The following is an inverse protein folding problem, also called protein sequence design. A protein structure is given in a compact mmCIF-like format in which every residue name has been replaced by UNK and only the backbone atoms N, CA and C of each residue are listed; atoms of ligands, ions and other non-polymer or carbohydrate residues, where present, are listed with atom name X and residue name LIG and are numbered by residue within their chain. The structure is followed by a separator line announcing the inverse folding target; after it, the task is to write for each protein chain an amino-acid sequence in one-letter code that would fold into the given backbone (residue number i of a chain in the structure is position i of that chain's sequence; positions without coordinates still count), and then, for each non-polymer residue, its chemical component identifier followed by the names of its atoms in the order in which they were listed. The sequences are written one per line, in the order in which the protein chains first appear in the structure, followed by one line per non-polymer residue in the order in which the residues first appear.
data_IF_910413039587
#
_entry.id   IF_910413039587
#
_cell.length_a   1.000
_cell.length_b   1.000
_cell.length_c   1.000
_cell.angle_alpha   90.00
_cell.angle_beta   90.00
_cell.angle_gamma   90.00
#
_symmetry.space_group_name_H-M   'P 1'
#
loop_
_entity.id
_entity.type
_entity.pdbx_description
1 polymer ?
#
# COMPACT_ATOMS: atom_id res chain seq x y z
N UNK A 1 -21.55 -12.85 8.16
CA UNK A 1 -20.25 -12.86 9.61
C UNK A 1 -19.86 -11.75 9.91
N UNK A 2 -19.46 -11.91 11.67
CA UNK A 2 -18.73 -10.69 12.52
C UNK A 2 -17.08 -10.70 12.19
N UNK A 3 -16.65 -9.88 11.16
CA UNK A 3 -15.31 -9.23 10.48
C UNK A 3 -14.40 -7.94 11.06
N UNK A 4 -13.15 -8.16 11.66
CA UNK A 4 -12.10 -7.27 11.37
C UNK A 4 -11.38 -6.85 10.22
N UNK A 5 -11.42 -5.77 9.66
CA UNK A 5 -10.79 -4.78 8.76
C UNK A 5 -9.77 -4.10 9.49
N UNK A 6 -8.48 -4.56 8.93
CA UNK A 6 -6.82 -3.67 9.23
C UNK A 6 -6.49 -3.15 8.04
N UNK A 7 -6.44 -2.09 7.50
CA UNK A 7 -6.03 -1.28 6.14
C UNK A 7 -5.82 -0.19 6.26
N UNK A 8 -4.53 0.02 5.20
CA UNK A 8 -3.69 1.36 5.23
C UNK A 8 -4.96 2.32 4.59
N UNK A 9 -4.88 3.29 5.06
CA UNK A 9 -5.67 4.52 5.20
C UNK A 9 -6.08 4.68 3.93
N UNK A 10 -4.69 4.98 2.70
CA UNK A 10 -4.87 5.17 1.73
C UNK A 10 -6.30 4.71 0.76
N UNK A 11 -6.61 3.31 1.40
CA UNK A 11 -8.03 2.72 0.95
C UNK A 11 -9.78 3.51 1.22
N UNK A 12 -9.24 4.48 2.57
CA UNK A 12 -10.64 4.95 3.47
C UNK A 12 -11.41 5.22 2.54
N UNK A 13 -11.51 5.65 1.04
CA UNK A 13 -12.59 6.21 0.38
C UNK A 13 -12.91 5.28 -0.31
N UNK A 14 -12.60 3.93 -0.62
CA UNK A 14 -13.24 2.87 -1.46
C UNK A 14 -13.56 1.90 -0.44
N UNK A 15 -13.09 1.90 0.87
CA UNK A 15 -13.40 0.64 1.63
C UNK A 15 -14.75 1.33 2.27
N UNK A 16 -14.89 2.33 2.65
CA UNK A 16 -16.29 3.38 3.32
C UNK A 16 -17.39 3.08 2.17
N UNK A 17 -16.69 3.68 0.56
CA UNK A 17 -18.40 2.77 -0.13
C UNK A 17 -19.00 1.65 -0.31
N UNK A 18 -17.73 0.85 -0.02
CA UNK A 18 -17.87 -0.38 -0.21
C UNK A 18 -18.44 -1.70 1.25
N UNK A 19 -18.34 -0.97 2.75
CA UNK A 19 -18.78 -1.39 3.77
C UNK A 19 -19.60 -1.03 3.73
N UNK A 20 -20.67 -0.13 3.78
CA UNK A 20 -22.33 0.26 3.03
C UNK A 20 -22.76 -0.80 2.49
N UNK A 21 -22.27 -1.80 1.49
CA UNK A 21 -22.75 -2.26 0.50
C UNK A 21 -22.48 -3.68 1.20
N UNK A 22 -21.68 -3.89 2.24
CA UNK A 22 -21.43 -5.52 2.20
C UNK A 22 -22.44 -6.26 3.45
N UNK A 23 -22.76 -7.70 2.85
CA UNK A 23 -23.55 -8.48 3.93
C UNK A 23 -23.00 -8.95 5.12
N UNK A 24 -22.05 -8.12 5.50
CA UNK A 24 -21.10 -8.21 6.68
C UNK A 24 -21.17 -7.26 7.62
N UNK A 25 -20.99 -7.69 9.45
CA UNK A 25 -20.52 -6.60 10.57
C UNK A 25 -19.23 -6.40 10.10
N UNK A 26 -18.66 -5.38 9.92
CA UNK A 26 -17.12 -5.40 10.04
C UNK A 26 -16.48 -3.90 10.78
N UNK A 27 -15.90 -4.47 11.57
CA UNK A 27 -15.01 -3.69 12.50
C UNK A 27 -14.04 -3.05 11.56
N UNK A 28 -13.85 -1.87 11.92
CA UNK A 28 -12.65 -1.31 10.55
C UNK A 28 -11.93 -0.55 11.42
N UNK A 29 -10.11 -0.76 11.07
CA UNK A 29 -9.11 -0.19 11.96
C UNK A 29 -8.51 0.19 10.53
N UNK A 30 -7.81 1.67 10.26
CA UNK A 30 -6.96 2.43 9.35
C UNK A 30 -5.60 2.49 10.07
N UNK A 31 -4.70 2.02 9.42
CA UNK A 31 -3.76 2.52 9.95
C UNK A 31 -3.12 3.96 9.11
N UNK A 32 -2.19 4.39 9.65
CA UNK A 32 -1.56 5.80 8.85
C UNK A 32 -0.85 5.32 8.02
N UNK A 33 -1.06 5.90 6.73
CA UNK A 33 0.26 6.14 5.35
C UNK A 33 1.21 6.46 5.75
N UNK A 34 2.38 5.60 5.25
CA UNK A 34 3.43 5.31 5.43
C UNK A 34 4.13 4.08 6.27
N UNK A 35 3.31 3.23 6.16
CA UNK A 35 4.05 1.91 7.03
C UNK A 35 4.80 1.49 6.12
N UNK A 36 4.47 1.55 4.63
CA UNK A 36 5.08 0.58 4.13
C UNK A 36 6.55 1.25 3.70
N UNK A 37 6.69 2.68 3.87
CA UNK A 37 8.18 3.68 3.87
C UNK A 37 9.56 3.01 4.80
N UNK A 38 8.71 2.09 6.41
CA UNK A 38 9.46 1.82 7.29
C UNK A 38 10.37 0.64 7.21
N UNK A 39 11.35 0.28 7.80
CA UNK A 39 11.66 -1.17 7.79
C UNK A 39 10.48 -2.45 8.40
N UNK A 40 10.43 -3.10 7.53
CA UNK A 40 9.77 -4.50 7.60
C UNK A 40 9.60 -5.13 8.89
N UNK A 41 10.38 -5.30 9.56
CA UNK A 41 9.87 -5.66 10.64
C UNK A 41 9.12 -4.75 12.07
N UNK A 42 9.14 -3.24 11.77
CA UNK A 42 8.75 -1.95 12.50
C UNK A 42 7.11 -2.50 11.91
N UNK A 43 7.01 -2.41 10.44
CA UNK A 43 5.56 -2.46 10.00
C UNK A 43 5.02 -3.58 10.22
N UNK A 44 5.92 -4.94 10.38
CA UNK A 44 5.16 -6.28 11.24
C UNK A 44 4.72 -5.80 12.71
N UNK A 45 5.47 -6.10 13.05
CA UNK A 45 5.00 -5.13 14.61
C UNK A 45 3.88 -4.46 14.61
N UNK A 46 3.78 -3.45 14.23
CA UNK A 46 2.69 -2.48 14.40
C UNK A 46 1.19 -3.27 13.77
N UNK A 47 1.25 -3.65 12.50
CA UNK A 47 -0.07 -4.76 11.92
C UNK A 47 0.00 -5.87 12.75
N UNK A 48 0.69 -6.85 13.46
CA UNK A 48 0.67 -7.90 14.43
C UNK A 48 -0.43 -7.25 15.87
N UNK A 49 0.35 -6.19 16.06
CA UNK A 49 -0.58 -5.82 17.20
C UNK A 49 -1.77 -5.17 17.11
N UNK A 50 -2.19 -5.08 15.84
CA UNK A 50 -3.84 -4.96 15.77
C UNK A 50 -4.16 -6.62 15.30
N UNK A 51 -3.83 -7.52 14.97
CA UNK A 51 -4.08 -9.00 14.59
C UNK A 51 -4.42 -9.14 16.07
N UNK A 52 -3.55 -9.08 17.15
CA UNK A 52 -2.95 -9.44 18.58
C UNK A 52 -4.35 -9.08 19.26
N UNK A 53 -4.63 -7.18 19.22
CA UNK A 53 -5.97 -6.99 19.88
C UNK A 53 -7.07 -7.46 19.34
N UNK A 54 -6.85 -7.47 17.76
CA UNK A 54 -8.14 -8.20 17.55
C UNK A 54 -8.20 -9.67 17.51
N UNK A 55 -7.52 -10.32 17.90
CA UNK A 55 -7.23 -11.78 18.62
C UNK A 55 -8.26 -11.99 20.11
N UNK A 56 -8.30 -10.90 20.66
CA UNK A 56 -9.19 -11.18 21.87
C UNK A 56 -10.33 -10.53 21.91
N UNK A 57 -11.24 -10.98 20.50
CA UNK A 57 -12.72 -10.48 20.31
C UNK A 57 -12.79 -11.76 19.66
N UNK A 58 -14.27 -12.03 19.45
CA UNK A 58 -15.20 -12.91 19.02
C UNK A 58 -15.34 -12.21 17.46
N UNK A 59 -14.37 -12.46 16.50
CA UNK A 59 -14.52 -12.71 14.63
C UNK A 59 -14.51 -13.61 14.19
N UNK A 60 -15.34 -14.22 13.26
CA UNK A 60 -15.10 -15.03 12.23
C UNK A 60 -14.09 -15.09 11.04
N UNK A 61 -13.04 -13.76 11.22
CA UNK A 61 -11.76 -13.57 10.33
C UNK A 61 -11.11 -12.06 10.43
N UNK A 62 -10.10 -11.95 10.05
CA UNK A 62 -9.50 -11.00 10.28
C UNK A 62 -8.86 -10.29 8.73
N UNK A 63 -9.43 -9.51 7.79
CA UNK A 63 -8.92 -9.20 6.76
C UNK A 63 -7.81 -8.03 6.93
N UNK A 64 -6.96 -8.27 5.92
CA UNK A 64 -5.75 -7.25 5.57
C UNK A 64 -5.95 -6.53 4.36
N UNK A 65 -6.54 -5.36 4.76
CA UNK A 65 -6.44 -4.17 3.26
C UNK A 65 -5.22 -3.60 3.07
N UNK A 66 -3.95 -4.62 2.83
CA UNK A 66 -2.63 -4.67 2.48
C UNK A 66 -2.37 -5.23 1.17
N UNK A 67 -1.41 -5.19 0.30
CA UNK A 67 -0.59 -6.48 -0.16
C UNK A 67 0.67 -6.58 0.59
N UNK A 68 2.13 -7.10 0.38
CA UNK A 68 3.04 -7.26 0.85
C UNK A 68 3.70 -6.12 1.16
N UNK A 69 3.26 -5.07 0.29
CA UNK A 69 3.91 -3.51 0.82
C UNK A 69 5.40 -3.57 1.90
N UNK A 70 6.38 -3.42 1.03
CA UNK A 70 7.73 -3.43 1.40
C UNK A 70 7.81 -4.81 2.32
N UNK A 71 7.51 -5.71 2.02
CA UNK A 71 7.18 -7.16 2.73
C UNK A 71 6.84 -7.20 4.54
N UNK A 72 5.81 -6.14 4.38
CA UNK A 72 5.29 -5.65 6.04
C UNK A 72 4.62 -6.31 6.63
N UNK A 73 3.80 -8.07 5.54
CA UNK A 73 2.79 -8.58 5.75
C UNK A 73 3.99 -10.53 6.65
N UNK A 74 5.13 -9.88 5.70
CA UNK A 74 6.07 -11.33 6.04
C UNK A 74 6.69 -11.94 7.73
N UNK A 75 6.05 -13.20 7.89
CA UNK A 75 5.76 -13.09 9.24
C UNK A 75 4.81 -12.95 10.43
N UNK A 76 3.80 -12.24 9.56
CA UNK A 76 2.57 -12.02 10.32
C UNK A 76 1.78 -12.90 10.74
N UNK A 77 1.76 -13.48 11.85
CA UNK A 77 1.04 -14.92 12.51
C UNK A 77 -0.27 -14.28 12.80
N UNK A 78 -1.30 -15.56 12.24
CA UNK A 78 -2.62 -15.69 12.79
C UNK A 78 -2.83 -16.24 14.33
N UNK A 79 -3.05 -15.86 15.23
CA UNK A 79 -3.43 -16.23 16.18
C UNK A 79 -4.53 -17.00 16.33
N UNK A 80 -5.49 -17.25 17.21
CA UNK A 80 -6.89 -17.80 17.24
C UNK A 80 -7.69 -17.49 16.14
N UNK A 81 -7.72 -16.69 15.38
CA UNK A 81 -8.21 -16.03 14.33
C UNK A 81 -7.87 -15.98 13.17
N UNK A 82 -8.55 -16.73 12.36
CA UNK A 82 -8.07 -16.83 10.53
C UNK A 82 -7.39 -15.50 10.02
N UNK A 83 -6.87 -15.19 9.20
CA UNK A 83 -6.29 -13.52 8.37
C UNK A 83 -6.55 -14.35 7.04
N UNK A 84 -6.88 -13.15 6.46
CA UNK A 84 -7.21 -12.94 4.41
C UNK A 84 -6.47 -11.98 4.36
N UNK A 85 -6.05 -11.75 3.34
CA UNK A 85 -4.90 -11.01 2.47
C UNK A 85 -5.07 -11.27 0.84
N UNK A 86 -5.43 -10.13 0.14
CA UNK A 86 -5.03 -10.35 -1.33
C UNK A 86 -3.83 -10.97 -1.49
N UNK A 87 -3.48 -11.08 -2.56
CA UNK A 87 -2.45 -11.72 -2.86
C UNK A 87 -1.97 -10.61 -3.70
N UNK A 88 -0.97 -9.64 -3.10
CA UNK A 88 -0.49 -8.63 -3.89
C UNK A 88 1.02 -8.15 -3.78
N UNK A 89 1.48 -7.97 -3.94
CA UNK A 89 2.95 -7.09 -3.89
C UNK A 89 2.45 -5.57 -3.27
N UNK A 90 1.98 -4.68 -3.62
CA UNK A 90 1.58 -3.74 -3.10
C UNK A 90 0.18 -3.22 -3.52
N UNK A 91 0.05 -1.68 -2.94
CA UNK A 91 -1.38 -1.42 -2.76
C UNK A 91 -2.13 -0.78 -4.24
N UNK A 92 -1.00 -1.05 -5.45
CA UNK A 92 -1.49 -0.58 -6.45
C UNK A 92 -2.12 -1.79 -7.15
N UNK A 93 -1.98 -2.69 -6.82
CA UNK A 93 -2.83 -4.11 -7.32
C UNK A 93 -4.40 -4.01 -7.32
N UNK A 94 -4.61 -3.46 -5.50
CA UNK A 94 -5.69 -3.12 -4.92
C UNK A 94 -6.88 -2.37 -5.78
N UNK A 95 -5.72 -1.42 -6.27
CA UNK A 95 -6.80 -0.43 -6.89
C UNK A 95 -6.91 -0.46 -8.78
N UNK A 96 -5.73 -1.81 -9.15
CA UNK A 96 -6.27 -2.32 -10.21
C UNK A 96 -7.34 -2.93 -10.59
N UNK A 97 -7.70 -3.69 -9.05
CA UNK A 97 -8.30 -4.77 -8.98
C UNK A 97 -7.65 -6.31 -9.28
N UNK A 98 -6.46 -6.23 -9.92
CA UNK A 98 -6.29 -7.47 -10.71
C UNK A 98 -3.96 -7.15 -10.57
N UNK A 99 -4.16 -8.30 -10.42
CA UNK A 99 -2.17 -8.57 -10.32
C UNK A 99 -1.73 -8.67 -12.05
N UNK A 100 -2.83 -9.58 -12.78
CA UNK A 100 -2.37 -9.55 -14.17
C UNK A 100 -2.30 -8.03 -14.34
N UNK A 101 -3.82 -7.56 -14.50
CA UNK A 101 -3.89 -6.14 -15.09
C UNK A 101 -2.91 -4.72 -14.50
N UNK A 102 -2.31 -4.79 -13.45
CA UNK A 102 -1.48 -4.20 -12.69
C UNK A 102 0.23 -4.37 -13.69
N UNK A 103 0.49 -6.11 -13.91
CA UNK A 103 1.96 -6.49 -14.44
C UNK A 103 1.86 -6.18 -15.74
N UNK A 104 0.59 -6.19 -16.37
CA UNK A 104 0.44 -5.26 -17.92
C UNK A 104 0.46 -4.04 -17.81
N UNK A 105 0.28 -3.59 -17.27
CA UNK A 105 0.44 -1.83 -17.39
C UNK A 105 1.61 -1.67 -16.59
N UNK A 106 2.38 -2.25 -15.89
CA UNK A 106 3.40 -1.77 -15.06
C UNK A 106 4.57 -2.34 -16.47
N UNK A 107 4.93 -3.17 -17.20
CA UNK A 107 5.00 -3.52 -18.37
C UNK A 107 5.30 -2.70 -19.54
N UNK A 108 4.25 -2.21 -19.48
CA UNK A 108 3.88 -1.17 -20.63
C UNK A 108 4.38 -0.31 -20.24
N UNK A 109 4.11 0.78 -19.24
CA UNK A 109 4.87 1.94 -18.81
C UNK A 109 5.73 1.82 -17.62
N UNK A 110 6.89 1.59 -17.90
CA UNK A 110 7.62 1.58 -16.79
C UNK A 110 8.01 3.14 -16.67
N UNK A 111 8.10 3.22 -15.24
CA UNK A 111 8.87 4.99 -14.71
C UNK A 111 7.42 5.77 -14.42
N UNK A 112 6.03 4.72 -14.28
CA UNK A 112 5.00 5.42 -13.66
C UNK A 112 4.75 5.53 -12.03
N UNK A 113 4.77 6.82 -11.83
CA UNK A 113 3.76 7.46 -10.67
C UNK A 113 2.55 7.51 -10.51
N UNK A 114 2.23 6.28 -9.13
CA UNK A 114 0.41 5.99 -9.47
C UNK A 114 0.08 7.08 -8.30
N UNK A 115 -0.88 7.61 -8.43
CA UNK A 115 -1.80 8.74 -7.46
C UNK A 115 -3.21 7.95 -7.80
N UNK A 116 -3.90 8.70 -6.52
CA UNK A 116 -5.54 8.12 -6.64
C UNK A 116 -5.73 9.76 -5.30
N UNK A 117 -7.43 9.31 -4.86
CA UNK A 117 -7.45 10.28 -3.78
C UNK A 117 -6.91 10.13 -2.49
N UNK A 118 -6.26 8.71 -1.88
CA UNK A 118 -6.18 8.52 -1.15
C UNK A 118 -4.82 8.42 -0.83
N UNK A 119 -3.67 9.00 -1.65
CA UNK A 119 -2.14 9.45 -1.49
C UNK A 119 -2.35 10.61 -1.40
N UNK A 120 -3.12 11.70 -2.62
CA UNK A 120 -3.06 12.91 -2.19
C UNK A 120 -4.01 13.21 -0.72
N UNK A 121 -5.37 12.64 -0.83
CA UNK A 121 -5.70 13.30 0.47
C UNK A 121 -5.46 12.95 1.60
N UNK A 122 -4.04 11.98 1.78
CA UNK A 122 -2.96 11.76 3.05
C UNK A 122 -1.83 12.14 2.85
N UNK A 123 -1.47 12.77 1.99
CA UNK A 123 0.03 13.76 1.35
C UNK A 123 0.71 13.51 2.47
N UNK A 124 0.21 13.62 3.85
CA UNK A 124 1.43 13.81 5.28
C UNK A 124 1.67 12.42 5.79
N UNK A 125 2.98 11.86 5.87
CA UNK A 125 3.28 10.73 6.00
C UNK A 125 3.57 11.21 8.04
N UNK A 126 3.10 10.59 9.14
CA UNK A 126 2.89 11.25 10.27
C UNK A 126 4.22 11.27 10.83
N UNK A 127 4.58 12.61 11.86
CA UNK A 127 5.77 12.67 12.34
C UNK A 127 6.43 11.84 13.34
N UNK A 128 5.89 10.79 13.62
CA UNK A 128 6.66 9.70 14.02
C UNK A 128 7.40 8.81 13.37
N UNK A 129 6.36 8.53 12.27
CA UNK A 129 6.87 8.05 10.90
C UNK A 129 8.11 8.02 10.14
N UNK A 130 8.05 9.62 10.01
CA UNK A 130 9.07 10.09 9.23
C UNK A 130 10.56 9.73 9.65
N UNK A 131 10.90 9.94 10.29
CA UNK A 131 12.20 9.59 11.40
C UNK A 131 12.71 7.98 11.27
N UNK A 132 11.46 7.51 11.19
CA UNK A 132 11.67 6.00 10.96
C UNK A 132 11.94 5.09 9.43
N UNK A 133 11.51 6.23 8.38
CA UNK A 133 11.54 5.92 7.28
C UNK A 133 12.72 5.58 6.53
N UNK A 134 12.72 4.70 5.55
CA UNK A 134 14.31 4.07 5.01
C UNK A 134 15.00 5.49 4.20
N UNK A 135 13.77 5.89 3.60
CA UNK A 135 14.33 7.23 2.61
C UNK A 135 15.04 8.12 4.32
N UNK A 136 14.37 8.49 5.27
CA UNK A 136 15.64 9.51 6.25
C UNK A 136 15.97 8.69 7.03
N UNK A 137 16.30 7.32 7.34
CA UNK A 137 17.22 6.97 7.93
C UNK A 137 19.04 6.41 7.37
N UNK A 138 18.75 6.63 5.95
CA UNK A 138 19.91 6.95 4.42
C UNK A 138 19.89 8.01 4.42
N UNK A 139 19.41 9.13 4.62
CA UNK A 139 19.59 10.12 4.03
C UNK A 139 18.90 10.48 2.45
N UNK A 140 18.51 9.88 1.94
CA UNK A 140 18.17 9.67 1.03
C UNK A 140 16.77 10.66 0.70
N UNK A 141 16.33 11.72 1.85
CA UNK A 141 15.30 12.55 1.76
C UNK A 141 15.74 13.65 2.06
N UNK A 142 17.24 13.87 2.18
CA UNK A 142 18.10 15.08 2.35
C UNK A 142 17.81 16.16 1.01
N UNK A 143 17.54 17.13 1.23
CA UNK A 143 17.67 18.31 -0.03
C UNK A 143 18.90 18.51 -0.46
N UNK A 144 19.22 18.66 -2.06
CA UNK A 144 20.35 19.44 -2.60
C UNK A 144 21.13 20.11 -1.92
N UNK A 145 20.38 21.27 -1.04
CA UNK A 145 20.78 22.20 -0.23
C UNK A 145 21.83 21.35 1.12
N UNK A 146 21.16 20.40 1.98
CA UNK A 146 21.65 19.96 2.76
C UNK A 146 22.71 19.13 2.55
N UNK A 147 22.99 18.22 1.72
CA UNK A 147 23.72 17.61 0.83
C UNK A 147 25.15 18.74 0.61
N UNK A 148 24.63 19.69 0.32
CA UNK A 148 26.14 20.63 -0.20
C UNK A 148 26.59 21.04 1.21
N UNK A 149 25.85 21.61 2.42
CA UNK A 149 26.10 22.21 3.71
C UNK A 149 26.82 21.02 4.11
N UNK A 150 26.36 19.95 4.01
CA UNK A 150 27.30 18.80 4.98
C UNK A 150 28.08 18.09 4.39
N UNK A 151 28.50 17.96 2.96
CA UNK A 151 29.55 16.80 2.15
C UNK A 151 30.06 18.07 1.23
N UNK A 152 29.93 19.67 0.99
CA UNK A 152 30.45 20.09 0.24
C UNK A 152 29.76 19.78 -1.65
N UNK A 153 30.03 20.70 -2.43
CA UNK A 153 28.80 20.54 -3.73
C UNK A 153 29.82 19.58 -4.82
N UNK A 154 30.80 19.41 -4.94
CA UNK A 154 31.58 17.81 -5.58
C UNK A 154 30.73 16.95 -4.88
N UNK A 155 30.57 16.45 -3.81
CA UNK A 155 30.12 15.15 -3.10
C UNK A 155 28.76 15.14 -2.88
N UNK A 156 28.04 16.78 -3.40
CA UNK A 156 26.54 16.60 -3.31
C UNK A 156 26.06 16.08 -3.90
N UNK A 157 26.52 16.39 -5.09
CA UNK A 157 25.95 16.23 -6.42
C UNK A 157 26.22 14.98 -6.51
N UNK A 158 27.21 14.19 -6.18
CA UNK A 158 27.53 12.57 -6.54
C UNK A 158 26.37 11.95 -5.56
N UNK A 159 25.73 12.30 -4.40
CA UNK A 159 24.99 11.88 -3.52
C UNK A 159 23.54 12.09 -3.88
N UNK A 160 23.17 13.01 -4.49
CA UNK A 160 22.28 13.77 -4.89
C UNK A 160 21.77 12.65 -6.23
N UNK A 161 22.75 12.84 -7.08
CA UNK A 161 22.59 11.44 -8.61
C UNK A 161 22.36 10.18 -8.11
N UNK A 162 23.23 9.61 -7.06
CA UNK A 162 23.14 8.02 -6.87
C UNK A 162 22.33 7.77 -5.81
N UNK A 163 21.75 8.62 -4.76
CA UNK A 163 21.15 8.37 -3.53
C UNK A 163 19.99 9.27 -3.77
N UNK A 164 19.60 10.05 -3.48
CA UNK A 164 18.81 10.75 -3.24
C UNK A 164 17.70 11.61 -4.68
N UNK A 165 18.22 11.33 -5.78
CA UNK A 165 17.19 11.55 -6.84
C UNK A 165 16.52 9.77 -7.52
N UNK A 166 15.43 10.11 -6.37
CA UNK A 166 14.50 8.90 -6.08
C UNK A 166 13.57 9.17 -7.21
N UNK A 167 12.94 10.15 -7.71
CA UNK A 167 12.60 10.25 -8.93
C UNK A 167 12.72 10.16 -10.18
N UNK A 168 14.58 10.19 -10.15
CA UNK A 168 15.09 10.09 -11.71
C UNK A 168 14.54 9.43 -12.44
N UNK A 169 13.82 7.99 -12.89
CA UNK A 169 13.55 6.78 -13.22
C UNK A 169 11.94 6.84 -13.76
N UNK A 170 11.06 8.15 -13.02
CA UNK A 170 9.93 8.55 -13.72
C UNK A 170 9.70 9.48 -14.77
N UNK A 171 8.79 9.01 -15.56
CA UNK A 171 8.62 9.65 -16.36
C UNK A 171 6.89 10.13 -16.69
N UNK A 172 6.45 10.09 -16.12
CA UNK A 172 4.58 9.81 -15.85
C UNK A 172 3.90 9.82 -14.97
N UNK A 173 3.13 10.63 -14.59
CA UNK A 173 1.81 10.19 -13.27
C UNK A 173 0.96 9.75 -13.98
N UNK A 174 0.37 8.52 -13.71
CA UNK A 174 -0.92 8.03 -13.71
C UNK A 174 -2.42 8.33 -12.62
N UNK A 175 -3.19 8.59 -12.87
CA UNK A 175 -4.09 8.76 -11.75
C UNK A 175 -4.77 7.61 -11.87
N UNK A 176 -5.65 6.79 -11.17
CA UNK A 176 -6.12 5.68 -10.83
C UNK A 176 -7.39 6.56 -10.42
N UNK A 177 -8.77 6.69 -11.15
CA UNK A 177 -9.71 7.08 -11.02
C UNK A 177 -10.96 5.78 -10.67
N UNK A 178 -11.40 5.55 -8.81
CA UNK A 178 -11.82 4.66 -8.46
C UNK A 178 -13.43 5.05 -8.77
N UNK A 179 -13.80 5.98 -8.94
CA UNK A 179 -15.47 6.21 -9.19
C UNK A 179 -15.91 7.08 -7.60
N UNK A 180 -15.45 6.95 -6.89
CA UNK A 180 -15.73 7.14 -5.16
C UNK A 180 -15.13 8.80 -4.82
N UNK A 181 -14.85 9.54 -5.97
CA UNK A 181 -13.82 10.59 -5.97
C UNK A 181 -15.00 11.51 -5.87
N UNK A 182 -14.89 12.07 -4.59
CA UNK A 182 -16.23 14.06 -4.29
C UNK A 182 -16.15 14.84 -6.00
N UNK A 183 -15.20 15.07 -6.21
CA UNK A 183 -14.99 15.85 -7.38
C UNK A 183 -13.86 15.62 -8.41
N UNK A 184 -13.23 16.70 -9.12
CA UNK A 184 -12.18 16.51 -9.99
C UNK A 184 -11.14 16.79 -9.69
N UNK A 185 -10.84 17.62 -8.45
CA UNK A 185 -9.95 18.34 -7.50
C UNK A 185 -8.54 17.62 -7.45
N UNK A 186 -8.73 15.84 -7.21
CA UNK A 186 -7.58 15.21 -7.20
C UNK A 186 -6.81 14.63 -8.25
N UNK A 187 -7.71 15.06 -9.35
CA UNK A 187 -7.50 14.72 -11.21
C UNK A 187 -6.68 15.90 -11.20
N UNK A 188 -6.95 17.13 -11.17
CA UNK A 188 -6.04 18.44 -11.28
C UNK A 188 -4.80 18.44 -10.68
N UNK A 189 -4.64 18.06 -9.49
CA UNK A 189 -3.28 17.96 -8.63
C UNK A 189 -2.22 17.24 -8.93
N UNK A 190 -2.66 15.68 -9.53
CA UNK A 190 -2.21 15.15 -10.36
C UNK A 190 -1.71 15.38 -11.70
N UNK A 191 -2.61 15.96 -12.85
CA UNK A 191 -2.13 17.01 -13.46
C UNK A 191 -1.08 18.00 -13.37
N UNK A 192 -1.33 19.07 -12.38
CA UNK A 192 -0.76 19.86 -12.30
C UNK A 192 0.84 19.66 -11.66
N UNK A 193 1.07 18.46 -10.80
CA UNK A 193 2.14 17.83 -10.27
C UNK A 193 3.17 17.31 -11.56
N UNK A 194 2.47 16.85 -12.69
CA UNK A 194 2.92 16.16 -13.84
C UNK A 194 3.62 17.18 -14.40
N UNK A 195 2.79 18.27 -14.59
CA UNK A 195 3.10 19.21 -15.85
C UNK A 195 4.71 20.09 -15.07
N UNK A 196 4.62 20.10 -13.72
CA UNK A 196 5.10 20.72 -12.95
C UNK A 196 6.82 20.50 -12.82
N UNK A 197 6.77 18.40 -13.22
CA UNK A 197 7.91 17.75 -13.34
C UNK A 197 8.14 17.41 -14.88
N UNK A 198 7.52 18.14 -15.78
CA UNK A 198 7.69 18.09 -17.34
C UNK A 198 7.37 16.72 -17.71
N UNK A 199 6.70 15.40 -16.87
CA UNK A 199 6.14 14.39 -16.84
C UNK A 199 4.93 14.25 -17.92
N UNK A 200 4.57 13.01 -18.51
CA UNK A 200 3.24 12.85 -18.95
C UNK A 200 2.11 12.37 -17.99
N UNK A 201 0.85 12.64 -18.46
CA UNK A 201 -0.18 12.45 -17.44
C UNK A 201 -1.12 11.55 -18.26
N UNK A 202 -1.28 10.43 -17.45
CA UNK A 202 -2.07 9.44 -17.82
C UNK A 202 -3.87 9.17 -17.02
N UNK A 203 -4.74 9.11 -17.01
CA UNK A 203 -5.50 8.74 -16.34
C UNK A 203 -6.29 7.19 -16.72
N UNK A 204 -6.41 6.48 -15.58
CA UNK A 204 -7.05 4.88 -16.18
C UNK A 204 -8.12 4.95 -15.26
N UNK A 205 -9.22 3.96 -15.42
CA UNK A 205 -10.24 3.70 -14.31
C UNK A 205 -9.46 2.42 -13.82
N UNK A 206 -9.84 3.11 -12.12
CA UNK A 206 -9.19 2.06 -11.17
C UNK A 206 -10.45 0.56 -11.05
N UNK A 207 -10.62 0.11 -9.96
CA UNK A 207 -11.60 -1.39 -10.61
C UNK A 207 -11.62 -1.80 -9.18
N UNK A 208 -12.97 -1.90 -8.29
CA UNK A 208 -13.08 -1.74 -6.84
C UNK A 208 -13.40 -3.55 -6.89
N UNK A 209 -13.23 -4.47 -7.54
CA UNK A 209 -13.64 -5.55 -7.36
C UNK A 209 -13.08 -6.50 -6.41
N UNK A 210 -11.65 -6.55 -6.20
CA UNK A 210 -11.19 -6.99 -5.66
C UNK A 210 -10.82 -6.79 -4.14
N UNK A 211 -10.91 -5.60 -3.67
CA UNK A 211 -11.75 -4.90 -2.68
C UNK A 211 -13.11 -5.26 -1.97
N UNK A 212 -13.62 -5.01 -2.90
CA UNK A 212 -14.86 -5.93 -2.58
C UNK A 212 -15.28 -6.96 -2.57
N UNK A 213 -14.75 -7.95 -3.22
CA UNK A 213 -14.53 -9.20 -2.48
C UNK A 213 -13.90 -9.35 -1.59
N UNK A 214 -13.05 -9.08 -1.06
CA UNK A 214 -12.50 -9.10 0.46
C UNK A 214 -13.27 -8.70 1.95
N UNK A 215 -14.42 -7.66 1.32
CA UNK A 215 -15.08 -6.82 2.29
C UNK A 215 -15.96 -8.55 2.36
N UNK A 216 -17.01 -8.58 1.13
CA UNK A 216 -18.06 -9.27 1.05
C UNK A 216 -17.81 -10.86 1.06
N UNK A 217 -16.65 -11.64 1.70
CA UNK A 217 -16.22 -12.56 2.13
C UNK A 217 -16.19 -13.74 0.49
N UNK A 218 -16.10 -13.17 -0.45
CA UNK A 218 -15.71 -14.37 -1.25
C UNK A 218 -14.07 -14.49 -1.90
N UNK A 219 -13.45 -14.84 -0.85
CA UNK A 219 -11.84 -15.42 -0.84
C UNK A 219 -11.53 -16.56 -1.79
N UNK A 220 -11.69 -16.59 -3.09
CA UNK A 220 -10.84 -17.32 -3.94
C UNK A 220 -9.45 -17.60 -3.61
N UNK A 221 -9.49 -18.91 -3.80
CA UNK A 221 -8.09 -19.33 -3.73
C UNK A 221 -6.68 -18.12 -4.98
N UNK A 222 -7.13 -18.35 -6.10
CA UNK A 222 -6.88 -17.39 -7.10
C UNK A 222 -6.39 -16.21 -6.61
N UNK A 223 -7.04 -15.31 -6.03
CA UNK A 223 -7.00 -13.73 -5.67
C UNK A 223 -6.51 -13.79 -4.15
N UNK A 224 -6.84 -14.33 -3.11
CA UNK A 224 -6.87 -14.30 -1.82
C UNK A 224 -5.51 -15.76 -1.10
N UNK A 225 -5.25 -15.05 -0.19
CA UNK A 225 -4.71 -16.29 0.95
C UNK A 225 -5.88 -16.01 1.94
N UNK A 226 -6.09 -17.76 2.32
CA UNK A 226 -6.62 -17.74 3.72
C UNK A 226 -5.43 -18.35 4.85
N UNK A 227 -4.92 -17.58 5.96
CA UNK A 227 -4.37 -17.83 6.46
C UNK A 227 -5.17 -18.88 7.79
N UNK A 228 -4.95 -19.76 7.98
CA UNK A 228 -5.51 -20.38 9.17
C UNK A 228 -4.98 -20.13 10.60
N UNK A 229 -5.81 -20.09 11.80
CA UNK A 229 -5.36 -20.23 12.99
C UNK A 229 -4.21 -21.18 13.25
N UNK A 230 -3.23 -20.05 13.69
CA UNK A 230 -1.81 -20.45 14.46
C UNK A 230 -0.57 -20.65 13.27
N UNK A 231 -1.14 -20.60 12.01
CA UNK A 231 0.02 -20.17 10.86
C UNK A 231 0.42 -18.92 10.79
N UNK A 232 1.38 -18.76 9.47
CA UNK A 232 2.17 -17.33 9.58
C UNK A 232 2.91 -17.03 8.07
N UNK A 233 2.50 -15.85 7.53
CA UNK A 233 2.10 -15.66 6.06
C UNK A 233 3.72 -15.97 5.99
N UNK A 234 4.53 -16.13 4.40
CA UNK A 234 5.79 -16.09 3.90
C UNK A 234 5.31 -15.32 2.30
N UNK A 235 6.48 -14.66 1.96
CA UNK A 235 6.54 -14.60 0.49
C UNK A 235 6.55 -15.84 -0.08
N UNK A 236 6.01 -15.44 -1.17
CA UNK A 236 6.37 -16.48 -2.65
C UNK A 236 6.93 -15.43 -4.00
N UNK A 237 7.88 -16.51 -4.78
CA UNK A 237 8.32 -15.84 -5.60
C UNK A 237 8.00 -16.24 -7.14
N UNK A 238 6.86 -17.20 -6.93
CA UNK A 238 5.94 -17.26 -8.01
C UNK A 238 4.96 -16.10 -8.41
N UNK A 239 3.92 -16.29 -8.95
CA UNK A 239 2.85 -15.64 -9.31
C UNK A 239 1.65 -15.58 -7.97
N UNK A 240 1.89 -16.62 -7.31
CA UNK A 240 1.06 -16.33 -6.28
C UNK A 240 1.16 -15.50 -4.84
N UNK A 241 2.66 -15.34 -5.44
CA UNK A 241 2.93 -13.95 -4.30
C UNK A 241 3.22 -14.18 -2.58
N UNK A 242 2.12 -14.69 -2.10
CA UNK A 242 2.17 -15.39 -0.43
C UNK A 242 1.61 -16.68 -0.47
N UNK A 243 2.37 -17.34 0.03
CA UNK A 243 1.76 -17.86 0.73
C UNK A 243 2.32 -18.51 2.59
N UNK A 244 1.89 -19.99 2.71
CA UNK A 244 1.88 -20.14 4.21
C UNK A 244 3.48 -20.22 4.35
N UNK A 245 4.25 -20.08 5.44
CA UNK A 245 5.37 -20.04 6.15
C UNK A 245 5.23 -22.08 6.49
N UNK A 246 5.86 -22.71 5.77
CA UNK A 246 6.32 -24.02 5.63
C UNK A 246 7.14 -24.18 7.35
N UNK A 247 6.74 -24.89 8.42
CA UNK A 247 7.18 -25.38 9.63
C UNK A 247 8.45 -25.86 9.98
#
# INVERSE_FOLDING_TARGET
MHLKLISCEIFFREMEFLLEQSPHEIEVEFLQKGLHDIPTEEMLKRIQAQVDAASEHDYDAILLGYGLCNNGLVGLKARDIQLVLPRAHDCITLFLGSRQRYREYFDANPGTYFKTTGWIERDEVADELKPLSIPNQTGMDMTYEELVEQYGEDNAEFLWEELCNTERNYSQITFVEMGVEPDDRFEKIAQEEAASKNWNYEKVAGNLTLIQRLLNGNWNEEDFLTVPPNATISADHSEQIVKLRQA
#
